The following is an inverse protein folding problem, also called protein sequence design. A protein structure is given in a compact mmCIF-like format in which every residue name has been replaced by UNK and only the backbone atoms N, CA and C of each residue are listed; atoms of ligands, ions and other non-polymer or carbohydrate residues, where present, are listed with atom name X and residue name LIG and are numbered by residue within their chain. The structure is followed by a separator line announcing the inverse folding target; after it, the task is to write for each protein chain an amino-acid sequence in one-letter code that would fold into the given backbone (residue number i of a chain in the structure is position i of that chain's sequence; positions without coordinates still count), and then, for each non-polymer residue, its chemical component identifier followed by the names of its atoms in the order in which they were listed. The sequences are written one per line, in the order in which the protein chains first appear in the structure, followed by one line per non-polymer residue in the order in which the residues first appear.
data_IF_745483732029
#
_entry.id   IF_745483732029
#
_cell.length_a   1.000
_cell.length_b   1.000
_cell.length_c   1.000
_cell.angle_alpha   90.00
_cell.angle_beta   90.00
_cell.angle_gamma   90.00
#
_symmetry.space_group_name_H-M   'P 1'
#
loop_
_entity.id
_entity.type
_entity.pdbx_description
1 polymer ?
#
# COMPACT_ATOMS: atom_id res chain seq x y z
N UNK A 1 -17.61 -21.42 7.28
CA UNK A 1 -17.80 -22.75 7.84
C UNK A 1 -16.50 -22.51 8.91
N UNK A 2 -15.34 -21.82 9.27
CA UNK A 2 -14.74 -20.57 10.17
C UNK A 2 -15.40 -19.96 10.76
N UNK A 3 -16.73 -19.21 10.60
CA UNK A 3 -17.15 -18.06 11.43
C UNK A 3 -18.57 -19.40 12.39
N UNK A 4 -18.69 -20.34 11.96
CA UNK A 4 -19.40 -20.66 12.87
C UNK A 4 -18.57 -21.38 14.31
N UNK A 5 -17.25 -21.31 13.93
CA UNK A 5 -15.98 -21.66 15.21
C UNK A 5 -16.13 -20.52 15.96
N UNK A 6 -16.21 -19.47 15.19
CA UNK A 6 -15.57 -17.77 16.13
C UNK A 6 -16.82 -17.40 16.84
N UNK A 7 -18.10 -17.88 16.18
CA UNK A 7 -19.37 -17.10 17.23
C UNK A 7 -19.59 -18.51 18.74
N UNK A 8 -19.13 -19.46 18.13
CA UNK A 8 -19.14 -20.17 19.53
C UNK A 8 -18.33 -19.69 20.52
N UNK A 9 -16.92 -19.57 20.38
CA UNK A 9 -15.99 -18.93 21.26
C UNK A 9 -16.14 -17.73 21.36
N UNK A 10 -16.93 -16.53 20.56
CA UNK A 10 -17.04 -15.12 21.10
C UNK A 10 -18.65 -15.48 22.04
N UNK A 11 -19.24 -16.54 22.16
CA UNK A 11 -20.28 -16.17 22.49
C UNK A 11 -21.81 -15.15 21.81
N UNK A 12 -21.56 -14.97 20.88
CA UNK A 12 -22.39 -13.83 20.12
C UNK A 12 -23.59 -14.59 19.77
N UNK A 13 -24.60 -13.28 20.21
CA UNK A 13 -26.27 -12.92 19.93
C UNK A 13 -26.40 -13.98 18.59
N UNK A 14 -26.61 -14.46 18.17
CA UNK A 14 -26.93 -15.30 16.33
C UNK A 14 -28.28 -14.34 16.28
N UNK A 15 -29.31 -14.42 16.91
CA UNK A 15 -30.35 -13.66 16.48
C UNK A 15 -30.03 -12.28 15.96
N UNK A 16 -29.54 -11.43 16.98
CA UNK A 16 -29.06 -10.12 17.00
C UNK A 16 -28.00 -9.78 15.45
N UNK A 17 -26.99 -10.69 15.41
CA UNK A 17 -26.50 -10.80 13.85
C UNK A 17 -27.32 -10.86 13.17
N UNK A 18 -28.58 -11.82 12.72
CA UNK A 18 -29.57 -11.71 11.63
C UNK A 18 -30.01 -10.52 11.75
N UNK A 19 -30.68 -9.86 12.85
CA UNK A 19 -31.24 -8.52 12.98
C UNK A 19 -30.15 -7.52 12.63
N UNK A 20 -29.14 -7.22 12.74
CA UNK A 20 -28.57 -6.29 12.17
C UNK A 20 -27.93 -6.60 10.97
N UNK A 21 -27.88 -8.13 9.93
CA UNK A 21 -27.59 -7.66 8.92
C UNK A 21 -28.98 -7.80 7.69
N UNK A 22 -30.32 -8.04 8.23
CA UNK A 22 -31.76 -7.72 7.72
C UNK A 22 -31.36 -6.06 7.51
N UNK A 23 -31.21 -5.45 8.75
CA UNK A 23 -31.11 -4.24 8.28
C UNK A 23 -30.23 -3.29 7.61
N UNK A 24 -29.44 -4.13 7.57
CA UNK A 24 -27.45 -3.39 6.48
C UNK A 24 -28.21 -3.75 5.30
N UNK A 25 -28.38 -4.87 4.75
CA UNK A 25 -29.29 -5.25 3.65
C UNK A 25 -29.58 -4.49 2.54
N UNK A 26 -30.67 -4.13 2.75
CA UNK A 26 -31.30 -2.81 1.95
C UNK A 26 -30.49 -1.47 1.37
N UNK A 27 -29.69 -1.41 2.98
CA UNK A 27 -28.99 -0.53 2.64
C UNK A 27 -27.76 -0.13 1.61
N UNK A 28 -27.38 -1.71 1.71
CA UNK A 28 -25.94 -2.08 0.58
C UNK A 28 -26.22 -2.06 -0.27
N UNK A 29 -27.91 -2.75 -0.66
CA UNK A 29 -28.55 -2.77 -1.94
C UNK A 29 -28.77 -1.69 -2.78
N UNK A 30 -29.47 -0.55 -1.71
CA UNK A 30 -29.36 0.69 -2.48
C UNK A 30 -27.72 1.21 -2.49
N UNK A 31 -27.01 0.93 -2.08
CA UNK A 31 -25.69 1.65 -2.41
C UNK A 31 -25.07 0.78 -3.35
N UNK A 32 -25.33 -0.67 -4.20
CA UNK A 32 -24.77 -1.15 -5.06
C UNK A 32 -26.13 -0.36 -6.30
N UNK A 33 -27.17 -0.31 -6.39
CA UNK A 33 -27.92 0.19 -7.28
C UNK A 33 -27.42 1.67 -7.39
N UNK A 34 -26.89 2.24 -6.53
CA UNK A 34 -26.56 3.82 -7.34
C UNK A 34 -25.11 3.86 -7.55
N UNK A 35 -24.20 2.95 -7.28
CA UNK A 35 -22.97 2.86 -7.75
C UNK A 35 -22.20 3.00 -6.82
N UNK A 36 -22.85 3.79 -5.44
CA UNK A 36 -21.67 4.11 -4.56
C UNK A 36 -20.52 2.83 -4.02
N UNK A 37 -20.94 1.52 -4.03
CA UNK A 37 -20.53 0.49 -3.76
C UNK A 37 -20.33 -0.64 -5.25
N UNK A 38 -18.58 -0.72 -5.52
CA UNK A 38 -18.61 -1.05 -6.52
C UNK A 38 -18.70 -2.73 -6.18
N UNK A 39 -19.30 -3.33 -7.36
CA UNK A 39 -19.63 -4.98 -7.24
C UNK A 39 -18.14 -5.72 -6.81
N UNK A 40 -17.38 -4.77 -8.00
CA UNK A 40 -16.28 -6.03 -8.21
C UNK A 40 -15.47 -5.69 -6.69
N UNK A 41 -15.59 -5.14 -5.91
CA UNK A 41 -14.89 -5.25 -4.85
C UNK A 41 -16.05 -6.08 -3.63
N UNK A 42 -17.05 -6.45 -3.78
CA UNK A 42 -17.53 -7.29 -2.90
C UNK A 42 -17.78 -9.02 -3.15
N UNK A 43 -16.76 -9.41 -4.45
CA UNK A 43 -16.72 -11.15 -4.33
C UNK A 43 -15.33 -11.12 -4.17
N UNK A 44 -15.31 -12.90 -3.40
CA UNK A 44 -13.94 -13.47 -3.67
C UNK A 44 -13.65 -13.91 -4.80
N UNK A 45 -12.67 -13.50 -5.21
CA UNK A 45 -11.89 -13.63 -6.02
C UNK A 45 -10.18 -14.78 -6.22
N UNK A 46 -10.74 -15.91 -6.63
CA UNK A 46 -9.48 -16.64 -6.23
C UNK A 46 -8.27 -16.38 -6.84
N UNK A 47 -8.45 -15.81 -8.05
CA UNK A 47 -7.43 -14.96 -8.59
C UNK A 47 -6.41 -14.03 -7.38
N UNK A 48 -6.87 -12.88 -6.99
CA UNK A 48 -6.47 -12.44 -5.61
C UNK A 48 -5.60 -12.51 -4.83
N UNK A 49 -5.87 -14.43 -4.33
CA UNK A 49 -5.43 -15.14 -3.68
C UNK A 49 -3.74 -15.63 -4.18
N UNK A 50 -3.77 -15.91 -5.41
CA UNK A 50 -3.04 -16.42 -6.33
C UNK A 50 -1.81 -15.32 -6.33
N UNK A 51 -2.26 -14.22 -6.30
CA UNK A 51 -1.61 -12.92 -6.79
C UNK A 51 -1.26 -12.03 -5.56
N UNK A 52 -1.39 -12.37 -4.36
CA UNK A 52 -1.55 -12.40 -2.77
C UNK A 52 -1.65 -10.78 -2.71
N UNK A 53 -3.11 -9.98 -3.44
CA UNK A 53 -2.73 -9.01 -3.20
C UNK A 53 -4.30 -8.53 -2.17
N UNK A 54 -3.76 -7.62 -1.41
CA UNK A 54 -4.44 -7.27 -0.13
C UNK A 54 -5.95 -6.83 -0.60
N UNK A 55 -6.91 -7.03 0.30
CA UNK A 55 -8.73 -6.03 -0.01
C UNK A 55 -8.27 -4.32 -0.29
N UNK A 56 -6.95 -3.78 0.76
CA UNK A 56 -7.41 -2.27 0.34
C UNK A 56 -6.47 -1.90 -0.95
N UNK A 57 -5.27 -2.60 -1.19
CA UNK A 57 -5.08 -2.70 -2.23
C UNK A 57 -5.07 -2.79 -3.68
N UNK A 58 -6.24 -3.60 -3.67
CA UNK A 58 -7.49 -4.16 -4.93
C UNK A 58 -8.48 -2.61 -5.26
N UNK A 59 -8.80 -2.28 -3.95
CA UNK A 59 -9.50 -1.62 -4.04
C UNK A 59 -9.15 -0.12 -4.97
N UNK A 60 -7.64 0.02 -4.31
CA UNK A 60 -6.97 1.49 -4.68
C UNK A 60 -6.52 0.90 -6.58
N UNK A 61 -6.41 -0.19 -6.85
CA UNK A 61 -5.91 -0.55 -8.09
C UNK A 61 -7.26 -0.33 -9.10
N UNK A 62 -8.32 -0.55 -8.14
CA UNK A 62 -9.52 -0.34 -9.18
C UNK A 62 -9.47 1.12 -9.52
N UNK A 63 -9.36 1.83 -8.40
CA UNK A 63 -10.18 3.11 -8.42
C UNK A 63 -8.81 4.07 -9.41
N UNK A 64 -7.84 3.54 -9.40
CA UNK A 64 -6.47 4.12 -9.97
C UNK A 64 -6.79 3.39 -11.58
N UNK A 65 -7.24 2.73 -12.13
CA UNK A 65 -7.82 2.22 -13.43
C UNK A 65 -8.88 3.15 -14.05
N UNK A 66 -9.88 3.36 -13.17
CA UNK A 66 -11.10 3.69 -13.34
C UNK A 66 -10.62 5.49 -14.02
N UNK A 67 -9.44 6.13 -13.24
CA UNK A 67 -9.29 7.49 -13.17
C UNK A 67 -8.57 7.53 -14.92
N UNK A 68 -7.91 6.38 -14.41
CA UNK A 68 -6.82 6.18 -16.00
C UNK A 68 -7.54 5.93 -17.58
N UNK A 69 -9.06 5.52 -17.34
CA UNK A 69 -9.81 5.02 -18.13
C UNK A 69 -9.36 3.75 -19.19
N UNK A 70 -8.60 2.68 -18.17
CA UNK A 70 -7.95 1.65 -18.26
C UNK A 70 -8.55 0.33 -17.36
N UNK A 71 -9.99 0.38 -17.14
CA UNK A 71 -10.63 -0.69 -16.56
C UNK A 71 -10.27 -1.99 -17.13
N UNK A 72 -9.96 -1.99 -17.95
CA UNK A 72 -9.92 -3.31 -18.94
C UNK A 72 -8.37 -4.36 -18.71
N UNK A 73 -7.93 -3.10 -18.01
CA UNK A 73 -6.41 -4.27 -17.79
C UNK A 73 -6.11 -4.08 -16.55
N UNK A 74 -7.49 -4.29 -15.47
CA UNK A 74 -7.04 -4.60 -14.31
C UNK A 74 -6.80 -6.33 -14.11
N UNK A 75 -6.78 -6.99 -15.13
CA UNK A 75 -6.67 -8.23 -14.43
C UNK A 75 -4.95 -8.37 -15.28
N UNK A 76 -4.69 -7.92 -16.24
CA UNK A 76 -3.40 -7.59 -16.20
C UNK A 76 -2.56 -7.43 -15.31
N UNK A 77 -3.12 -6.00 -14.84
CA UNK A 77 -2.45 -5.27 -13.37
C UNK A 77 -1.67 -6.00 -12.32
N UNK A 78 -3.63 -7.09 -12.20
CA UNK A 78 -2.61 -7.96 -10.82
C UNK A 78 -2.28 -9.13 -11.18
N UNK A 79 -1.96 -9.62 -12.50
CA UNK A 79 -0.62 -10.47 -13.18
C UNK A 79 0.51 -9.94 -12.98
N UNK A 80 0.79 -8.69 -13.35
CA UNK A 80 2.04 -8.20 -12.91
C UNK A 80 2.51 -7.60 -11.82
N UNK A 81 1.78 -7.70 -10.27
CA UNK A 81 1.55 -7.15 -8.77
C UNK A 81 2.73 -8.23 -8.40
N UNK A 82 2.47 -9.63 -8.44
CA UNK A 82 3.37 -10.87 -8.12
C UNK A 82 4.81 -10.49 -9.09
N UNK A 83 4.90 -9.82 -10.04
CA UNK A 83 6.21 -9.90 -10.61
C UNK A 83 7.06 -8.89 -10.32
N UNK A 84 6.31 -7.31 -10.36
CA UNK A 84 7.29 -6.65 -9.64
C UNK A 84 7.36 -6.31 -8.06
N UNK A 85 6.85 -7.15 -7.19
CA UNK A 85 6.77 -7.34 -6.23
C UNK A 85 8.51 -8.59 -5.96
N UNK A 86 8.26 -9.14 -6.75
CA UNK A 86 9.20 -10.28 -6.99
C UNK A 86 10.84 -9.37 -7.29
N UNK A 87 10.64 -8.30 -8.64
CA UNK A 87 11.65 -7.31 -8.67
C UNK A 87 12.20 -6.54 -7.54
N UNK A 88 11.23 -6.00 -6.69
CA UNK A 88 11.37 -4.81 -5.60
C UNK A 88 12.13 -6.09 -4.14
N UNK A 89 12.12 -7.47 -4.29
CA UNK A 89 13.09 -8.24 -3.07
C UNK A 89 11.91 -8.95 -2.43
N UNK A 90 10.73 -9.12 -2.78
CA UNK A 90 9.20 -9.59 -1.72
C UNK A 90 8.85 -8.66 -0.86
N UNK A 91 8.94 -7.43 -1.06
CA UNK A 91 8.59 -6.51 0.37
C UNK A 91 7.16 -6.92 0.57
N UNK A 92 6.61 -7.19 1.72
CA UNK A 92 5.57 -7.19 2.26
C UNK A 92 4.70 -5.79 2.24
N UNK A 93 3.31 -6.62 1.28
CA UNK A 93 2.20 -6.01 1.11
C UNK A 93 1.38 -5.38 1.78
N UNK A 94 2.39 -4.41 2.66
CA UNK A 94 1.32 -3.27 3.31
C UNK A 94 1.40 -2.01 3.14
N UNK A 95 0.90 -1.21 4.21
CA UNK A 95 1.21 0.46 3.95
C UNK A 95 2.33 1.07 3.86
N UNK A 96 3.65 1.39 2.93
CA UNK A 96 3.46 2.17 2.09
C UNK A 96 3.61 1.18 0.90
N UNK A 97 4.35 0.10 0.95
CA UNK A 97 5.02 -0.95 0.15
C UNK A 97 4.00 -1.83 -1.44
N UNK A 98 3.23 -1.63 -0.27
CA UNK A 98 1.30 -2.30 -1.28
C UNK A 98 1.02 -1.10 -2.30
N UNK A 99 1.47 0.09 -1.74
CA UNK A 99 1.36 1.05 -3.05
C UNK A 99 2.18 1.28 -3.63
N UNK A 100 3.62 1.31 -3.57
CA UNK A 100 5.00 1.28 -4.25
C UNK A 100 4.71 -0.15 -5.54
N UNK A 101 4.39 -1.00 -4.97
CA UNK A 101 4.17 -2.40 -5.87
C UNK A 101 2.84 -1.81 -6.98
N UNK A 102 1.70 -1.68 -5.99
CA UNK A 102 1.07 -1.53 -7.19
C UNK A 102 0.89 -0.33 -8.39
N UNK A 103 1.03 0.69 -7.63
CA UNK A 103 1.48 1.64 -8.71
C UNK A 103 2.61 1.69 -9.68
N UNK A 104 3.75 1.05 -9.67
CA UNK A 104 4.35 0.21 -10.59
C UNK A 104 3.98 -0.77 -11.29
N UNK A 105 3.16 -1.53 -10.69
CA UNK A 105 2.63 -2.67 -11.88
C UNK A 105 1.75 -2.24 -12.56
N UNK A 106 1.01 -0.86 -12.23
CA UNK A 106 -0.32 -0.18 -13.63
C UNK A 106 0.58 0.94 -14.13
N UNK A 107 2.01 1.08 -14.19
CA UNK A 107 2.90 2.18 -14.70
C UNK A 107 3.08 0.88 -15.91
N UNK A 108 3.83 -0.47 -15.56
CA UNK A 108 4.21 -1.16 -16.23
C UNK A 108 3.17 -1.41 -17.40
N UNK A 109 2.28 -2.21 -17.21
CA UNK A 109 1.51 -2.41 -17.75
C UNK A 109 0.29 -0.83 -19.08
N UNK A 110 0.02 0.03 -18.32
CA UNK A 110 -0.22 1.12 -19.05
C UNK A 110 0.56 1.64 -20.35
N UNK A 111 2.20 1.51 -19.36
CA UNK A 111 3.12 1.94 -20.61
C UNK A 111 3.46 0.81 -22.01
N UNK A 112 3.12 -0.02 -21.48
CA UNK A 112 3.23 -1.45 -22.36
C UNK A 112 4.56 -2.21 -22.32
N UNK A 113 5.44 -1.32 -21.48
CA UNK A 113 6.98 -2.00 -21.22
C UNK A 113 7.28 -1.69 -19.59
N UNK A 114 8.22 -2.94 -19.18
CA UNK A 114 8.47 -3.03 -17.73
C UNK A 114 9.12 -1.96 -17.33
N UNK A 115 9.13 -1.16 -16.65
CA UNK A 115 10.25 0.04 -15.67
C UNK A 115 10.41 0.84 -16.81
N UNK A 116 9.89 1.03 -18.35
CA UNK A 116 10.02 2.34 -18.68
C UNK A 116 9.77 3.47 -17.89
N UNK A 117 8.75 3.64 -17.37
CA UNK A 117 8.45 4.73 -16.06
C UNK A 117 8.49 4.16 -14.47
N UNK A 118 9.38 4.91 -13.81
CA UNK A 118 9.88 4.51 -12.36
C UNK A 118 9.69 5.27 -11.39
N UNK A 119 8.56 5.21 -10.60
CA UNK A 119 8.29 6.15 -10.04
C UNK A 119 9.36 6.71 -8.31
N UNK A 120 9.05 7.60 -8.36
CA UNK A 120 10.43 8.10 -7.00
C UNK A 120 10.10 7.31 -5.70
N UNK A 121 9.05 6.86 -5.35
CA UNK A 121 9.09 5.74 -4.17
C UNK A 121 9.41 4.47 -4.61
N UNK A 122 9.02 4.00 -6.04
CA UNK A 122 9.78 2.66 -6.46
C UNK A 122 11.20 2.93 -6.29
N UNK A 123 12.29 4.05 -7.16
CA UNK A 123 13.45 4.42 -6.34
C UNK A 123 13.82 4.36 -5.40
N UNK A 124 13.09 5.01 -4.74
CA UNK A 124 13.39 5.00 -2.58
C UNK A 124 13.23 3.92 -2.34
N UNK A 125 12.34 3.16 -2.49
CA UNK A 125 12.34 1.39 -2.21
C UNK A 125 13.65 0.55 -2.96
N UNK A 126 14.05 0.76 -3.93
CA UNK A 126 15.08 0.15 -4.73
C UNK A 126 16.55 0.84 -4.51
N UNK A 127 16.52 2.03 -3.97
CA UNK A 127 17.53 2.47 -3.21
C UNK A 127 17.63 2.08 -1.57
N UNK A 128 17.02 1.08 -0.84
CA UNK A 128 17.20 1.06 0.23
C UNK A 128 16.19 1.54 1.56
N UNK A 129 15.68 2.78 0.81
CA UNK A 129 15.40 3.71 2.32
C UNK A 129 14.31 3.43 3.04
N UNK A 130 13.55 2.34 2.28
CA UNK A 130 12.51 1.24 3.22
C UNK A 130 13.04 0.41 4.12
N UNK A 131 14.51 0.16 4.02
CA UNK A 131 15.23 -0.64 4.76
C UNK A 131 14.92 -2.15 3.87
N UNK A 132 16.08 -3.38 4.73
CA UNK A 132 15.88 -4.14 4.01
C UNK A 132 14.98 -5.21 3.38
N UNK A 133 14.61 -5.46 2.22
CA UNK A 133 13.69 -6.79 1.95
C UNK A 133 13.88 -8.18 2.50
N UNK A 134 12.98 -8.92 2.56
CA UNK A 134 13.16 -10.22 2.48
C UNK A 134 14.32 -11.04 1.09
N UNK A 135 13.83 -10.54 0.35
CA UNK A 135 14.77 -11.51 -0.47
C UNK A 135 15.76 -10.47 -1.46
N UNK A 136 17.11 -10.62 -2.08
CA UNK A 136 17.63 -9.87 -2.87
C UNK A 136 16.63 -9.04 -3.72
N UNK A 137 16.79 -8.17 -4.07
CA UNK A 137 16.25 -7.19 -5.24
C UNK A 137 16.67 -7.64 -6.19
N UNK A 138 15.89 -7.27 -7.80
CA UNK A 138 16.74 -7.94 -9.16
C UNK A 138 17.19 -6.59 -9.60
N UNK A 139 18.67 -6.67 -9.61
CA UNK A 139 19.90 -5.79 -9.87
C UNK A 139 19.35 -5.33 -11.42
N UNK A 140 19.34 -5.76 -11.98
CA UNK A 140 18.76 -5.04 -13.45
C UNK A 140 17.97 -4.21 -13.21
N UNK A 141 16.89 -4.05 -12.32
CA UNK A 141 16.00 -3.38 -12.15
C UNK A 141 16.38 -2.02 -11.45
N UNK A 142 17.33 -2.45 -10.30
CA UNK A 142 17.40 -1.78 -9.34
C UNK A 142 18.45 -0.90 -9.96
N UNK A 143 19.42 -1.34 -11.48
CA UNK A 143 20.39 -0.58 -12.23
C UNK A 143 19.56 0.29 -12.55
N UNK A 144 18.29 0.26 -13.51
CA UNK A 144 17.81 0.85 -14.25
C UNK A 144 17.01 1.77 -13.82
N UNK A 145 16.90 1.71 -12.15
CA UNK A 145 15.79 2.90 -11.50
C UNK A 145 16.74 4.12 -10.31
N UNK A 146 18.25 3.33 -10.54
CA UNK A 146 19.02 4.53 -9.29
C UNK A 146 20.63 4.64 -9.96
N UNK A 147 20.46 4.25 -11.03
CA UNK A 147 21.61 3.96 -12.21
C UNK A 147 23.11 3.61 -11.18
N UNK A 148 24.02 4.32 -11.32
CA UNK A 148 25.20 3.67 -10.55
C UNK A 148 25.33 4.48 -9.18
N UNK A 149 24.41 4.69 -8.58
CA UNK A 149 23.76 4.88 -6.97
C UNK A 149 24.32 3.73 -6.31
N UNK A 150 25.03 4.04 -5.30
CA UNK A 150 25.17 2.99 -3.99
C UNK A 150 23.95 2.69 -3.14
N UNK A 151 22.67 1.64 -3.21
CA UNK A 151 22.29 1.42 -2.41
C UNK A 151 22.08 1.42 -0.81
N UNK A 152 21.75 2.20 0.03
CA UNK A 152 21.94 1.88 0.95
C UNK A 152 21.20 -0.15 1.89
N UNK A 153 22.50 -0.07 2.51
CA UNK A 153 22.86 -1.27 3.40
C UNK A 153 22.71 -1.31 4.37
N UNK A 154 22.71 -0.08 5.26
CA UNK A 154 22.68 -0.35 6.79
C UNK A 154 20.89 0.21 7.05
N UNK A 155 20.74 0.24 8.19
CA UNK A 155 19.45 0.82 8.46
C UNK A 155 19.56 2.33 7.82
N UNK A 156 18.48 2.66 7.69
CA UNK A 156 18.05 3.78 7.07
C UNK A 156 17.90 5.46 7.95
N UNK A 157 17.71 4.91 9.01
CA UNK A 157 18.01 5.96 9.94
C UNK A 157 18.85 6.21 10.90
N UNK A 158 19.91 5.33 10.80
CA UNK A 158 21.37 5.72 10.93
C UNK A 158 22.32 6.51 9.93
N UNK A 159 21.23 7.20 9.13
CA UNK A 159 21.75 8.02 8.11
C UNK A 159 21.06 9.21 8.38
N UNK A 160 20.56 9.50 9.26
CA UNK A 160 19.80 11.03 9.74
C UNK A 160 20.99 11.36 10.74
N UNK A 161 20.93 12.39 10.39
CA UNK A 161 21.36 13.66 11.20
C UNK A 161 20.56 14.04 12.89
N UNK A 162 21.45 13.99 13.89
CA UNK A 162 20.41 14.30 14.94
C UNK A 162 20.03 16.22 14.87
N UNK A 163 18.46 16.39 14.55
CA UNK A 163 17.98 17.37 14.38
C UNK A 163 16.99 17.99 14.96
N UNK A 164 17.18 17.56 16.62
CA UNK A 164 16.24 18.78 17.91
C UNK A 164 17.32 19.29 18.35
N UNK A 165 18.15 19.52 18.51
CA UNK A 165 19.20 20.78 18.66
C UNK A 165 19.40 21.61 18.21
N UNK A 166 18.52 21.82 16.67
CA UNK A 166 18.89 22.71 15.62
C UNK A 166 17.58 23.49 15.71
N UNK A 167 16.90 22.62 15.78
CA UNK A 167 14.96 23.06 16.00
C UNK A 167 15.08 23.83 17.66
N UNK A 168 15.78 23.06 18.60
CA UNK A 168 15.47 23.38 19.80
C UNK A 168 16.21 25.68 19.56
N UNK A 169 17.26 25.34 19.24
CA UNK A 169 17.79 26.85 18.89
C UNK A 169 17.15 27.51 18.02
N UNK A 170 16.42 27.20 16.75
CA UNK A 170 15.05 27.54 15.84
C UNK A 170 14.19 28.31 16.65
N UNK A 171 13.48 27.38 17.51
CA UNK A 171 12.24 27.25 18.39
C UNK A 171 12.44 28.48 19.67
N UNK A 172 13.34 28.13 20.47
CA UNK A 172 14.36 29.47 21.72
C UNK A 172 12.98 30.79 21.94
N UNK A 173 12.82 31.72 20.59
CA UNK A 173 11.58 32.41 21.69
C UNK A 173 10.45 32.05 21.46
N UNK A 174 9.99 31.17 20.76
CA UNK A 174 8.61 30.69 21.03
C UNK A 174 8.06 28.82 21.65
N UNK A 175 9.28 28.71 22.21
CA UNK A 175 9.11 27.96 23.08
C UNK A 175 8.80 28.28 24.73
N UNK A 176 7.43 27.52 24.85
CA UNK A 176 6.89 27.38 26.20
C UNK A 176 6.93 25.94 27.27
N UNK A 177 6.93 24.74 26.30
CA UNK A 177 7.39 23.98 26.83
C UNK A 177 7.80 22.48 25.73
N UNK A 178 8.57 21.85 26.25
CA UNK A 178 9.52 20.97 25.62
C UNK A 178 9.05 20.04 24.40
N UNK A 179 7.57 19.74 24.53
CA UNK A 179 6.55 19.09 23.53
C UNK A 179 6.17 20.53 21.98
N UNK A 180 6.57 21.48 22.50
CA UNK A 180 6.56 22.44 21.14
C UNK A 180 7.34 22.13 20.14
N UNK A 181 8.70 21.78 20.98
CA UNK A 181 9.55 21.40 19.92
C UNK A 181 9.62 20.01 18.80
N UNK A 182 8.70 19.46 19.44
CA UNK A 182 8.25 18.06 18.73
C UNK A 182 7.42 18.44 17.83
N UNK A 183 6.09 19.73 18.26
CA UNK A 183 5.21 19.60 17.66
C UNK A 183 5.75 20.68 15.72
N UNK A 184 7.06 21.41 16.37
CA UNK A 184 7.24 22.02 14.97
C UNK A 184 8.42 21.12 14.39
N UNK A 185 9.13 20.35 15.50
CA UNK A 185 9.62 18.64 14.00
C UNK A 185 8.56 18.08 13.46
N UNK A 186 7.42 18.27 13.64
CA UNK A 186 6.18 17.19 12.77
C UNK A 186 5.55 18.55 11.79
N UNK A 187 5.82 19.40 12.09
CA UNK A 187 4.57 20.30 12.01
C UNK A 187 5.21 22.15 11.31
N UNK A 188 6.38 22.13 10.69
CA UNK A 188 7.11 23.48 10.58
C UNK A 188 6.13 24.18 10.09
#
# INVERSE_FOLDING_TARGET
ESRGLGDVYKRQDQNLLAEIADYFRPIRDEALESGLLNPKNLGVNIKTLLYQVPGGMLSNLVSQLEQQGASDKFYDVLEEVPKVRKDFGEPPLVTPSSQIVGTQAVLNVLTGERYKMITNESKALLRGEYGQTVKPMNKEVQKKAIGDEKPITCRPADLLEPELSKIEAEMSQWKEQDEDILTYALFP
#
